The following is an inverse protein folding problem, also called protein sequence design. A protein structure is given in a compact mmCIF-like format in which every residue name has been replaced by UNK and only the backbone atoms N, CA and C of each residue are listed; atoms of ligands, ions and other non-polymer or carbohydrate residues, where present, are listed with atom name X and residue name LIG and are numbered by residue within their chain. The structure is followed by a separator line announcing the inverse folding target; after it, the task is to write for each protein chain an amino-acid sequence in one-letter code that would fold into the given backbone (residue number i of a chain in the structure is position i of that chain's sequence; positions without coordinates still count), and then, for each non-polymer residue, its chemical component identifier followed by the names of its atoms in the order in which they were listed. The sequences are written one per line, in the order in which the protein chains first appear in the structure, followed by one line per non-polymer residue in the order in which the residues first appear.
data_IF_534020633248
#
_entry.id   IF_534020633248
#
_cell.length_a   1.000
_cell.length_b   1.000
_cell.length_c   1.000
_cell.angle_alpha   90.00
_cell.angle_beta   90.00
_cell.angle_gamma   90.00
#
_symmetry.space_group_name_H-M   'P 1'
#
loop_
_entity.id
_entity.type
_entity.pdbx_description
1 polymer ?
#
# COMPACT_ATOMS: atom_id res chain seq x y z
N UNK A 1 -1.71 28.07 8.42
CA UNK A 1 -1.32 26.84 7.35
C UNK A 1 0.26 26.90 7.27
N UNK A 2 1.50 26.30 7.67
CA UNK A 2 2.61 26.87 7.73
C UNK A 2 3.20 26.70 6.36
N UNK A 3 3.44 27.34 5.79
CA UNK A 3 4.30 27.70 4.12
C UNK A 3 5.69 27.41 4.32
N UNK A 4 5.62 26.22 3.43
CA UNK A 4 6.88 25.34 3.38
C UNK A 4 7.73 26.32 2.02
N UNK A 5 8.84 26.95 2.52
CA UNK A 5 9.16 27.63 1.38
C UNK A 5 10.06 26.67 0.08
N UNK A 6 9.53 27.44 -0.80
CA UNK A 6 9.57 26.41 -2.27
C UNK A 6 10.97 27.27 -2.86
N UNK A 7 12.24 26.45 -3.16
CA UNK A 7 13.01 27.03 -3.88
C UNK A 7 12.27 27.57 -5.82
N UNK A 8 12.87 28.38 -6.25
CA UNK A 8 12.29 28.89 -7.36
C UNK A 8 11.92 27.81 -8.75
N UNK A 9 12.15 26.84 -8.70
CA UNK A 9 11.95 25.37 -9.49
C UNK A 9 11.14 24.37 -8.41
N UNK A 10 10.55 24.56 -7.42
CA UNK A 10 10.14 23.59 -6.18
C UNK A 10 8.07 24.17 -6.15
N UNK A 11 7.69 23.45 -6.53
CA UNK A 11 6.77 23.56 -5.95
C UNK A 11 5.76 21.99 -5.17
N UNK A 12 4.86 22.65 -4.70
CA UNK A 12 4.31 21.10 -3.50
C UNK A 12 4.07 19.92 -3.96
N UNK A 13 3.68 19.63 -5.34
CA UNK A 13 4.12 18.30 -5.88
C UNK A 13 5.25 18.04 -5.81
N UNK A 14 5.85 18.75 -6.42
CA UNK A 14 8.20 18.08 -6.59
C UNK A 14 8.20 17.98 -4.85
N UNK A 15 7.66 18.64 -3.81
CA UNK A 15 7.94 17.94 -2.58
C UNK A 15 7.67 16.63 -1.84
N UNK A 16 6.51 16.00 -2.60
CA UNK A 16 6.14 14.96 -2.65
C UNK A 16 6.80 13.75 -2.77
N UNK A 17 7.67 13.44 -1.33
CA UNK A 17 9.03 12.64 -1.62
C UNK A 17 8.04 10.92 -1.83
N UNK A 18 6.97 10.43 -1.75
CA UNK A 18 6.04 9.26 -1.76
C UNK A 18 4.82 9.47 -1.76
N UNK A 19 3.89 9.29 -2.67
CA UNK A 19 2.67 9.13 -2.33
C UNK A 19 2.33 7.43 -2.14
N UNK A 20 2.18 7.27 -0.87
CA UNK A 20 1.26 5.67 -0.47
C UNK A 20 -0.11 6.17 -0.88
N UNK A 21 -0.28 5.54 -1.69
CA UNK A 21 -2.67 5.43 -2.40
C UNK A 21 -3.00 4.08 -1.72
N UNK A 22 -3.75 3.72 -0.82
CA UNK A 22 -3.93 2.61 -0.37
C UNK A 22 -5.83 2.42 -0.88
N UNK A 23 -6.19 1.58 -2.10
CA UNK A 23 -7.57 1.27 -2.36
C UNK A 23 -8.17 0.06 -2.22
N UNK A 24 -9.20 -0.41 -2.34
CA UNK A 24 -9.78 -1.32 -1.99
C UNK A 24 -9.46 -2.52 -0.94
N UNK A 25 -8.78 -2.19 -0.10
CA UNK A 25 -8.53 -2.91 1.00
C UNK A 25 -9.96 -2.97 2.65
N UNK A 26 -9.64 -3.82 3.08
CA UNK A 26 -10.58 -4.96 3.83
C UNK A 26 -11.09 -5.92 3.55
N UNK A 27 -10.88 -6.84 2.55
CA UNK A 27 -11.63 -7.98 1.87
C UNK A 27 -10.26 -8.92 2.36
N UNK A 28 -10.64 -10.28 3.16
CA UNK A 28 -9.95 -11.57 2.97
C UNK A 28 -8.75 -11.29 2.65
N UNK A 29 -7.35 -11.81 2.57
CA UNK A 29 -6.44 -12.28 1.28
C UNK A 29 -6.15 -11.18 0.34
N UNK A 30 -6.10 -9.88 0.86
CA UNK A 30 -5.35 -9.47 -0.42
C UNK A 30 -4.24 -9.72 -1.24
N UNK A 31 -4.25 -9.54 -2.46
CA UNK A 31 -3.11 -9.63 -3.39
C UNK A 31 -2.43 -8.65 -4.04
N UNK A 32 -1.24 -7.89 -2.94
CA UNK A 32 -1.08 -6.23 -3.24
C UNK A 32 0.15 -6.97 -4.19
N UNK A 33 0.32 -6.06 -5.55
CA UNK A 33 1.59 -6.32 -6.42
C UNK A 33 2.44 -4.91 -6.08
N UNK A 34 3.53 -4.96 -6.72
CA UNK A 34 4.60 -3.55 -7.06
C UNK A 34 4.51 -3.51 -8.95
N UNK A 35 3.30 -1.96 -9.01
CA UNK A 35 3.43 -1.48 -9.63
C UNK A 35 4.14 -0.83 -10.36
N UNK A 36 5.07 -0.19 -9.74
CA UNK A 36 6.18 0.91 -10.42
C UNK A 36 7.53 0.67 -9.92
N UNK A 37 8.51 0.37 -10.90
CA UNK A 37 9.85 0.12 -10.66
C UNK A 37 10.37 1.09 -10.12
N UNK A 38 10.30 2.04 -9.76
CA UNK A 38 10.97 3.36 -9.75
C UNK A 38 10.34 3.29 -8.06
N UNK A 39 9.09 3.04 -7.22
CA UNK A 39 9.27 2.21 -6.14
C UNK A 39 9.02 1.25 -5.32
N UNK A 40 9.37 0.20 -6.41
CA UNK A 40 9.30 -1.09 -5.92
C UNK A 40 10.61 -1.76 -4.57
N UNK A 41 11.60 -0.78 -4.22
CA UNK A 41 12.49 -0.87 -3.33
C UNK A 41 11.32 -0.66 -1.88
N UNK A 42 10.45 0.57 -2.17
CA UNK A 42 9.77 0.41 -1.20
C UNK A 42 8.96 -0.24 -0.41
N UNK A 43 8.17 -0.92 -1.87
CA UNK A 43 7.19 -2.15 -1.71
C UNK A 43 7.71 -3.39 -1.10
N UNK A 44 9.63 -3.51 -1.45
CA UNK A 44 10.11 -4.45 -1.06
C UNK A 44 10.08 -4.13 0.79
N UNK A 45 10.33 -3.13 1.40
CA UNK A 45 10.01 -2.89 2.64
C UNK A 45 9.02 -3.69 3.26
N UNK A 46 7.83 -3.12 2.55
CA UNK A 46 6.47 -4.27 3.07
C UNK A 46 6.15 -5.42 2.88
N UNK A 47 6.96 -6.05 2.07
CA UNK A 47 7.53 -7.52 2.18
C UNK A 47 8.08 -7.92 3.22
N UNK A 48 9.58 -7.48 3.85
CA UNK A 48 10.15 -7.36 5.18
C UNK A 48 9.42 -7.36 5.73
N UNK A 49 8.78 -5.90 6.11
CA UNK A 49 7.77 -5.83 7.49
C UNK A 49 7.07 -6.73 7.56
N UNK A 50 6.15 -7.32 6.30
CA UNK A 50 4.83 -8.41 6.68
C UNK A 50 5.63 -9.69 7.11
N UNK A 51 6.74 -10.58 6.83
CA UNK A 51 8.03 -11.42 7.01
C UNK A 51 8.44 -11.30 8.45
N UNK A 52 8.57 -10.10 8.57
CA UNK A 52 9.34 -10.16 10.45
C UNK A 52 8.13 -10.39 11.06
N UNK A 53 6.54 -9.85 10.92
CA UNK A 53 5.71 -9.33 11.97
C UNK A 53 5.23 -10.97 12.16
N UNK A 54 5.04 -11.56 10.80
CA UNK A 54 4.58 -12.63 11.12
C UNK A 54 5.55 -13.86 11.81
N UNK A 55 6.71 -13.88 11.44
CA UNK A 55 8.05 -14.58 11.96
C UNK A 55 7.76 -14.30 14.11
N UNK A 56 7.14 -12.90 13.90
CA UNK A 56 7.18 -12.79 15.70
C UNK A 56 5.84 -13.02 16.31
N UNK A 57 5.11 -13.56 15.29
CA UNK A 57 3.58 -13.90 15.55
C UNK A 57 2.62 -12.68 16.23
N UNK A 58 3.29 -11.80 15.27
CA UNK A 58 2.33 -11.00 16.15
C UNK A 58 1.48 -10.39 15.00
N UNK A 59 0.79 -11.38 13.47
CA UNK A 59 0.10 -11.14 13.09
C UNK A 59 -0.99 -12.36 13.05
N UNK A 60 -2.52 -11.99 12.59
CA UNK A 60 -3.39 -13.11 12.45
C UNK A 60 -3.17 -14.05 11.45
N UNK A 61 -2.61 -13.44 10.14
CA UNK A 61 -2.23 -14.47 9.38
C UNK A 61 -1.55 -15.37 9.52
N UNK A 62 -1.97 -16.70 9.53
CA UNK A 62 -0.71 -18.31 9.93
C UNK A 62 -0.12 -18.40 8.47
N UNK A 63 1.12 -18.77 9.10
CA UNK A 63 2.41 -19.12 8.13
C UNK A 63 1.98 -19.99 6.69
N UNK A 64 0.56 -20.44 6.54
CA UNK A 64 0.52 -21.08 5.77
C UNK A 64 -0.13 -20.51 4.65
N UNK A 65 -0.83 -18.92 5.42
CA UNK A 65 -1.36 -18.07 3.92
C UNK A 65 -0.42 -17.51 3.88
N UNK A 66 -0.53 -17.47 1.88
CA UNK A 66 0.14 -16.88 1.42
C UNK A 66 0.39 -14.96 1.09
N UNK A 67 1.30 -14.86 1.71
CA UNK A 67 1.77 -13.41 2.18
C UNK A 67 0.75 -11.97 0.97
N UNK A 68 0.36 -10.91 1.75
CA UNK A 68 -0.41 -9.88 1.50
C UNK A 68 0.31 -9.20 0.00
N UNK A 69 1.82 -8.88 0.58
CA UNK A 69 2.62 -8.50 -0.48
C UNK A 69 3.19 -9.41 -1.29
N UNK A 70 2.78 -9.39 -2.63
CA UNK A 70 3.09 -10.95 -3.86
C UNK A 70 4.21 -10.30 -4.65
N UNK A 71 5.69 -11.15 -4.35
CA UNK A 71 6.81 -11.19 -5.27
C UNK A 71 6.62 -10.75 -6.64
N UNK A 72 5.23 -11.62 -7.31
CA UNK A 72 5.07 -11.17 -8.66
C UNK A 72 4.74 -9.91 -9.07
N UNK A 73 5.17 -10.05 -10.42
CA UNK A 73 4.68 -8.49 -11.03
C UNK A 73 3.36 -7.93 -11.01
N UNK A 74 2.61 -7.19 -10.81
CA UNK A 74 1.24 -6.52 -10.68
C UNK A 74 0.84 -7.36 -12.31
N UNK A 75 -0.30 -8.28 -12.29
CA UNK A 75 -0.90 -8.46 -13.45
C UNK A 75 -1.32 -7.30 -14.47
N UNK A 76 -1.64 -6.22 -14.39
CA UNK A 76 -1.31 -4.97 -15.34
C UNK A 76 -1.58 -3.63 -14.17
N UNK A 77 -1.56 -2.46 -15.41
CA UNK A 77 -1.90 -1.56 -14.77
C UNK A 77 -3.07 -1.28 -14.08
N UNK A 78 -3.39 0.25 -13.08
CA UNK A 78 -4.48 -0.01 -12.77
C UNK A 78 -4.19 2.26 -12.56
N UNK A 79 -5.52 2.01 -13.02
CA UNK A 79 -5.97 3.74 -13.05
C UNK A 79 -6.46 3.60 -11.69
N UNK A 80 -6.04 4.69 -11.00
CA UNK A 80 -6.42 5.66 -9.49
C UNK A 80 -6.16 7.16 -9.14
N UNK A 81 -6.36 7.51 -8.74
CA UNK A 81 -6.20 8.78 -8.34
C UNK A 81 -4.91 9.18 -8.04
N UNK A 82 -3.84 8.39 -8.23
CA UNK A 82 -2.43 8.56 -8.48
C UNK A 82 -2.09 9.10 -9.62
N UNK A 83 -2.62 8.85 -10.87
CA UNK A 83 -2.55 9.18 -12.59
C UNK A 83 -1.97 10.77 -12.38
N UNK A 84 -2.76 11.82 -11.87
CA UNK A 84 -1.77 13.00 -12.09
C UNK A 84 -1.14 13.28 -11.62
N UNK A 85 -0.62 12.61 -10.16
CA UNK A 85 0.70 12.66 -9.56
C UNK A 85 1.98 11.73 -10.19
N UNK A 86 1.75 10.79 -10.79
CA UNK A 86 2.38 10.02 -11.47
C UNK A 86 3.04 10.67 -12.88
N UNK A 87 2.20 11.16 -13.34
CA UNK A 87 2.41 11.96 -14.78
C UNK A 87 3.31 12.71 -14.45
N UNK A 88 3.01 13.73 -13.45
CA UNK A 88 4.06 14.78 -13.11
C UNK A 88 5.68 14.36 -12.26
N UNK A 89 5.41 12.98 -11.77
CA UNK A 89 7.13 12.64 -11.93
C UNK A 89 6.82 12.05 -9.88
N UNK A 90 5.68 12.55 -9.51
CA UNK A 90 5.33 11.98 -7.77
C UNK A 90 6.07 10.46 -7.82
N UNK A 91 6.92 9.57 -7.12
CA UNK A 91 7.06 8.31 -6.93
C UNK A 91 5.91 7.93 -5.98
N UNK A 92 5.13 7.06 -6.83
CA UNK A 92 3.70 6.69 -6.06
C UNK A 92 3.96 4.73 -5.51
N UNK A 93 3.55 4.62 -4.68
CA UNK A 93 3.04 3.39 -3.86
C UNK A 93 1.74 2.54 -3.91
N UNK A 94 1.68 2.19 -5.02
CA UNK A 94 0.02 1.64 -5.10
C UNK A 94 -0.01 0.45 -4.51
N UNK A 95 -1.12 0.63 -3.11
CA UNK A 95 -1.43 -0.49 -2.12
C UNK A 95 -3.03 -0.58 -2.69
N UNK A 96 -3.13 -1.56 -3.27
CA UNK A 96 -4.58 -2.19 -4.45
C UNK A 96 -4.25 -3.72 -4.55
N UNK A 97 -4.97 -4.10 -4.01
CA UNK A 97 -4.95 -5.83 -4.35
C UNK A 97 -5.63 -6.12 -5.62
N UNK A 98 -4.98 -6.91 -6.44
CA UNK A 98 -5.13 -7.49 -7.77
C UNK A 98 -5.80 -9.13 -7.87
N UNK A 99 -6.38 -9.52 -7.94
CA UNK A 99 -7.90 -9.59 -8.12
C UNK A 99 -8.68 -8.12 -7.27
N UNK A 100 -9.49 -7.60 -7.33
CA UNK A 100 -9.86 -6.58 -6.85
C UNK A 100 -11.00 -7.25 -5.39
N UNK A 101 -11.27 -7.20 -4.49
CA UNK A 101 -12.46 -7.26 -3.97
C UNK A 101 -13.38 -8.05 -4.78
N UNK A 102 -14.05 -9.60 -4.51
CA UNK A 102 -15.24 -10.00 -4.91
C UNK A 102 -16.66 -9.31 -5.16
N UNK A 103 -16.48 -8.07 -3.78
CA UNK A 103 -17.79 -7.19 -3.44
C UNK A 103 -17.23 -5.58 -4.00
N UNK A 104 -16.54 -5.46 -4.89
CA UNK A 104 -16.21 -4.25 -5.16
C UNK A 104 -17.62 -4.18 -6.29
N UNK A 105 -17.99 -2.83 -6.53
CA UNK A 105 -18.71 -2.19 -6.98
C UNK A 105 -20.16 -3.14 -7.14
N UNK A 106 -20.45 -3.95 -6.08
CA UNK A 106 -21.75 -4.38 -5.37
C UNK A 106 -22.59 -3.83 -4.45
N UNK A 107 -23.20 -3.76 -4.09
CA UNK A 107 -24.30 -3.24 -2.94
C UNK A 107 -23.75 -4.45 -1.61
N UNK A 108 -22.58 -5.51 -1.77
CA UNK A 108 -22.08 -5.88 -0.46
C UNK A 108 -20.80 -5.71 -0.31
N UNK A 109 -20.56 -4.55 -0.59
CA UNK A 109 -19.50 -4.04 -0.05
C UNK A 109 -19.63 -3.03 1.16
N UNK A 110 -19.62 -3.87 1.96
CA UNK A 110 -20.26 -3.41 3.20
C UNK A 110 -19.58 -3.66 4.76
N UNK A 111 -19.64 -2.98 5.72
CA UNK A 111 -19.15 -3.51 6.87
C UNK A 111 -19.05 -4.92 7.22
N UNK A 112 -20.10 -6.00 6.82
CA UNK A 112 -20.22 -7.00 7.33
C UNK A 112 -19.23 -7.74 6.59
N UNK A 113 -18.58 -7.67 5.50
CA UNK A 113 -17.84 -8.35 4.30
C UNK A 113 -16.51 -7.72 4.78
N UNK A 114 -16.22 -7.10 5.70
CA UNK A 114 -14.65 -6.75 5.69
C UNK A 114 -14.41 -8.03 6.43
N UNK A 115 -13.24 -7.75 6.64
CA UNK A 115 -12.13 -8.85 7.31
C UNK A 115 -11.01 -8.38 8.24
N UNK A 116 -11.68 -8.41 9.65
CA UNK A 116 -11.04 -7.45 10.53
C UNK A 116 -9.79 -7.89 10.97
N UNK A 117 -9.28 -9.13 11.09
CA UNK A 117 -7.96 -9.46 11.38
C UNK A 117 -6.94 -9.05 10.10
N UNK A 118 -7.29 -8.98 8.76
CA UNK A 118 -6.47 -8.18 7.58
C UNK A 118 -5.81 -7.54 7.71
N UNK A 119 -7.51 -6.53 8.16
CA UNK A 119 -7.41 -5.17 8.43
C UNK A 119 -6.45 -4.24 9.41
N UNK A 120 -6.51 -5.33 10.68
CA UNK A 120 -5.60 -5.31 12.09
C UNK A 120 -4.06 -5.49 11.34
N UNK A 121 -3.71 -6.52 10.46
CA UNK A 121 -2.16 -6.88 10.12
C UNK A 121 -1.68 -5.79 9.05
N UNK A 122 -2.79 -5.37 8.12
CA UNK A 122 -2.42 -4.55 7.26
C UNK A 122 -1.95 -3.40 8.16
N UNK A 123 -2.61 -3.08 9.07
CA UNK A 123 -2.27 -1.77 9.75
C UNK A 123 -1.43 -1.95 10.52
N UNK A 124 -0.97 -2.73 10.82
CA UNK A 124 0.52 -2.98 11.82
C UNK A 124 1.45 -2.90 10.66
N UNK A 125 1.77 -3.24 9.71
CA UNK A 125 2.67 -3.43 8.48
C UNK A 125 2.80 -1.83 8.11
N UNK A 126 1.68 -0.96 7.86
CA UNK A 126 1.40 0.05 7.39
C UNK A 126 2.21 1.20 8.85
N UNK A 127 2.05 0.86 9.96
CA UNK A 127 2.32 1.61 11.24
C UNK A 127 3.92 1.17 10.81
N UNK A 128 4.19 0.35 10.98
CA UNK A 128 5.76 -0.37 10.68
C UNK A 128 6.78 0.51 9.69
N UNK A 129 5.44 0.68 8.68
CA UNK A 129 6.71 0.97 7.39
C UNK A 129 6.49 2.74 7.46
N UNK A 130 5.61 2.98 7.90
CA UNK A 130 5.57 4.58 8.01
C UNK A 130 6.80 4.99 9.00
N UNK A 131 6.91 4.35 9.97
CA UNK A 131 7.86 4.27 11.65
C UNK A 131 9.41 3.92 10.57
N UNK A 132 9.52 2.94 9.95
CA UNK A 132 10.60 2.54 9.02
C UNK A 132 10.95 3.93 7.95
N UNK A 133 10.41 4.18 7.44
CA UNK A 133 9.89 5.53 6.47
C UNK A 133 10.36 6.77 7.03
N UNK A 134 9.95 7.54 8.22
CA UNK A 134 10.19 8.54 8.66
C UNK A 134 11.46 8.47 9.58
N UNK A 135 12.08 7.18 9.75
CA UNK A 135 12.90 6.71 10.49
C UNK A 135 12.52 7.35 12.29
N UNK A 136 11.37 6.71 12.96
CA UNK A 136 10.87 7.00 14.24
C UNK A 136 11.94 5.69 15.14
#
# INVERSE_FOLDING_TARGET
MASTRHGPHDTQITAMSLLVLLDLLGARHPAIHSHFPRTHHWFLRLVAIEQRLQRLGLLHAPPQDQPFFRLSPAPGPVEDDHVPFLQRGVPVLHLIPTPFPRVWHTLEDTAENLHRPTMEDLSKILVAFVAEFLQL
#
